data_IF_172617755940
#
_entry.id   IF_172617755940
#
_cell.length_a   1.000
_cell.length_b   1.000
_cell.length_c   1.000
_cell.angle_alpha   90.00
_cell.angle_beta   90.00
_cell.angle_gamma   90.00
#
_symmetry.space_group_name_H-M   'P 1'
#
loop_
_entity.id
_entity.type
_entity.pdbx_description
1 polymer ?
#
# COMPACT_ATOMS: atom_id res chain seq x y z
N UNK A 1 42.85 5.31 -21.77
CA UNK A 1 41.70 4.84 -21.30
C UNK A 1 40.97 5.87 -20.26
N UNK A 2 40.10 6.84 -20.22
CA UNK A 2 39.64 7.08 -19.33
C UNK A 2 38.39 6.46 -18.35
N UNK A 3 38.37 5.61 -17.03
CA UNK A 3 37.49 5.25 -16.14
C UNK A 3 36.49 5.72 -15.81
N UNK A 4 35.36 5.29 -16.45
CA UNK A 4 34.26 6.32 -15.31
C UNK A 4 33.83 6.08 -14.27
N UNK A 5 33.07 6.59 -13.17
CA UNK A 5 33.48 6.27 -11.88
C UNK A 5 31.92 5.35 -12.04
N UNK A 6 31.71 4.19 -11.11
CA UNK A 6 30.65 3.78 -11.14
C UNK A 6 29.62 4.16 -10.49
N UNK A 7 28.01 4.44 -10.79
CA UNK A 7 26.95 5.56 -10.00
C UNK A 7 26.75 4.23 -8.88
N UNK A 8 26.28 4.42 -8.03
CA UNK A 8 25.90 4.17 -6.92
C UNK A 8 24.46 2.87 -7.06
N UNK A 9 24.41 2.00 -6.60
CA UNK A 9 23.04 1.07 -7.32
C UNK A 9 22.55 1.02 -6.14
N UNK A 10 20.87 2.12 -6.86
CA UNK A 10 19.61 2.30 -6.09
C UNK A 10 18.80 1.17 -6.17
N UNK A 11 17.97 0.44 -5.04
CA UNK A 11 17.59 -0.20 -4.30
C UNK A 11 16.38 0.16 -5.15
N UNK A 12 15.46 -0.45 -6.49
CA UNK A 12 14.77 -0.08 -6.74
C UNK A 12 13.44 -0.15 -6.19
N UNK A 13 12.19 0.88 -5.30
CA UNK A 13 11.46 0.87 -4.40
C UNK A 13 9.85 0.23 -5.77
N UNK A 14 9.92 -1.11 -5.30
CA UNK A 14 9.26 -1.57 -6.62
C UNK A 14 8.02 -0.99 -7.61
N UNK A 15 6.79 -0.95 -6.44
CA UNK A 15 5.68 0.31 -7.01
C UNK A 15 5.43 0.83 -5.96
N UNK A 16 4.93 1.99 -6.01
CA UNK A 16 4.37 3.15 -4.79
C UNK A 16 3.07 3.94 -5.80
N UNK A 17 2.24 4.41 -4.99
CA UNK A 17 1.26 5.54 -5.24
C UNK A 17 1.42 6.77 -4.11
N UNK A 18 1.03 7.82 -4.87
CA UNK A 18 0.88 9.40 -3.83
C UNK A 18 -0.61 9.69 -3.94
N UNK A 19 -1.46 9.96 -3.27
CA UNK A 19 -3.06 10.71 -3.34
C UNK A 19 -2.92 11.77 -2.57
N UNK A 20 -4.00 12.69 -3.09
CA UNK A 20 -4.04 13.64 -2.43
C UNK A 20 -5.45 12.79 -1.69
N UNK A 21 -5.57 13.31 -0.06
CA UNK A 21 -6.62 12.51 0.73
C UNK A 21 -7.92 13.34 0.24
N UNK A 22 -8.34 14.69 -0.05
CA UNK A 22 -9.42 15.23 0.19
C UNK A 22 -9.98 15.45 -1.73
N UNK A 23 -9.28 15.53 -2.70
CA UNK A 23 -9.49 15.40 -3.98
C UNK A 23 -9.31 13.62 -4.39
N UNK A 24 -8.41 12.56 -3.90
CA UNK A 24 -8.24 11.33 -4.57
C UNK A 24 -7.52 11.91 -5.96
N UNK A 25 -6.81 13.05 -6.17
CA UNK A 25 -5.59 13.47 -7.26
C UNK A 25 -4.58 12.55 -6.93
N UNK A 26 -4.15 11.94 -8.25
CA UNK A 26 -2.52 10.91 -8.16
C UNK A 26 -1.23 11.91 -7.95
N UNK A 27 -0.92 12.38 -7.24
CA UNK A 27 0.15 13.34 -7.28
C UNK A 27 1.54 12.64 -7.92
N UNK A 28 1.46 11.50 -7.69
CA UNK A 28 2.70 10.81 -8.22
C UNK A 28 2.55 9.04 -7.79
N UNK A 29 2.96 8.55 -8.89
CA UNK A 29 3.81 7.12 -9.27
C UNK A 29 4.49 5.92 -10.09
N UNK A 30 4.57 4.95 -9.32
CA UNK A 30 5.38 4.52 -10.06
C UNK A 30 4.65 2.77 -10.04
N UNK A 31 4.39 2.03 -11.13
CA UNK A 31 3.88 0.64 -11.66
C UNK A 31 2.93 0.73 -10.45
N UNK A 32 1.78 1.54 -9.95
CA UNK A 32 1.06 1.46 -9.45
C UNK A 32 -0.28 0.43 -9.65
N UNK A 33 -0.46 -0.09 -10.99
CA UNK A 33 -1.57 -1.56 -11.41
C UNK A 33 -0.52 -2.97 -11.45
N UNK A 34 1.24 -2.57 -11.37
CA UNK A 34 1.73 -3.71 -11.45
C UNK A 34 0.56 -4.70 -10.08
N UNK A 35 0.46 -6.13 -10.18
CA UNK A 35 0.44 -6.98 -9.58
C UNK A 35 1.51 -7.51 -8.39
N UNK A 36 1.43 -7.17 -7.33
CA UNK A 36 2.46 -7.16 -6.47
C UNK A 36 1.95 -8.11 -5.13
N UNK A 37 3.17 -8.20 -4.52
CA UNK A 37 2.95 -9.21 -3.07
C UNK A 37 2.14 -8.42 -1.69
N UNK A 38 1.19 -8.25 -1.17
CA UNK A 38 1.09 -7.05 -0.37
C UNK A 38 1.81 -7.44 0.70
N UNK A 39 1.60 -8.48 1.18
CA UNK A 39 2.36 -9.37 2.62
C UNK A 39 1.80 -8.73 3.89
N UNK A 40 1.91 -8.25 4.52
CA UNK A 40 0.78 -7.90 6.31
C UNK A 40 0.31 -6.46 5.38
N UNK A 41 -0.05 -6.07 4.12
CA UNK A 41 -0.98 -4.88 4.22
C UNK A 41 -2.27 -5.51 3.75
N UNK A 42 -2.19 -6.64 3.65
CA UNK A 42 -3.89 -7.54 3.68
C UNK A 42 -4.53 -7.32 4.86
N UNK A 43 -3.81 -6.55 5.83
CA UNK A 43 -4.67 -6.69 7.53
C UNK A 43 -5.43 -5.70 7.09
N UNK A 44 -4.82 -4.37 5.85
CA UNK A 44 -6.31 -3.14 6.03
C UNK A 44 -7.02 -3.70 5.28
N UNK A 45 -7.43 -4.34 4.59
CA UNK A 45 -8.76 -4.72 4.32
C UNK A 45 -9.58 -5.65 5.46
N UNK A 46 -8.39 -6.69 6.32
CA UNK A 46 -8.98 -7.29 7.25
C UNK A 46 -10.16 -6.55 8.40
N UNK A 47 -9.12 -5.35 8.81
CA UNK A 47 -9.38 -4.07 9.48
C UNK A 47 -10.16 -3.21 8.40
N UNK A 48 -10.66 -2.96 7.43
CA UNK A 48 -11.72 -2.30 7.21
C UNK A 48 -13.08 -2.71 7.53
N UNK A 49 -12.73 -4.46 6.82
CA UNK A 49 -14.07 -4.90 6.67
C UNK A 49 -15.02 -5.71 8.29
N UNK A 50 -14.19 -5.44 9.24
CA UNK A 50 -14.47 -5.24 11.22
C UNK A 50 -15.10 -4.45 11.25
N UNK A 51 -14.63 -2.87 10.91
CA UNK A 51 -15.18 -1.44 11.62
C UNK A 51 -16.03 -1.67 10.35
N UNK A 52 -16.19 -1.99 9.62
CA UNK A 52 -17.52 -1.74 8.51
C UNK A 52 -18.46 -2.91 9.64
N UNK A 53 -18.44 -3.64 10.16
CA UNK A 53 -19.23 -4.92 10.37
C UNK A 53 -19.78 -4.35 11.46
N UNK A 54 -18.64 -3.81 12.63
CA UNK A 54 -19.43 -3.41 13.62
C UNK A 54 -20.25 -1.64 13.58
N UNK A 55 -19.75 -1.07 12.41
CA UNK A 55 -20.44 0.04 12.22
C UNK A 55 -21.92 -0.41 11.66
N UNK A 56 -22.05 -1.52 11.02
CA UNK A 56 -23.33 -1.99 10.04
C UNK A 56 -24.06 -2.80 11.49
N UNK A 57 -23.90 -2.84 13.13
CA UNK A 57 -24.35 -3.17 14.07
C UNK A 57 -24.11 -5.08 14.65
N UNK A 58 -23.20 -5.47 13.35
CA UNK A 58 -22.53 -6.99 13.94
C UNK A 58 -21.56 -7.14 14.92
N UNK A 59 -22.35 -7.61 15.70
CA UNK A 59 -21.52 -7.84 17.00
C UNK A 59 -20.52 -9.04 16.70
N UNK A 60 -18.95 -8.94 16.88
CA UNK A 60 -18.17 -10.06 17.28
C UNK A 60 -18.27 -10.51 18.35
N UNK A 61 -19.08 -11.66 18.51
CA UNK A 61 -19.35 -12.17 19.40
C UNK A 61 -18.07 -12.63 20.38
N UNK A 62 -18.47 -12.33 21.60
CA UNK A 62 -17.76 -12.22 22.78
C UNK A 62 -17.32 -14.15 22.88
N UNK A 63 -16.36 -14.49 22.82
CA UNK A 63 -15.99 -15.57 23.28
C UNK A 63 -15.59 -15.35 24.68
N UNK A 64 -17.03 -16.43 25.11
CA UNK A 64 -16.69 -17.23 26.47
C UNK A 64 -15.80 -18.07 26.86
#
# INVERSE_FOLDING_TARGET
>A
MLALPAAPARADIGAWIVVDMESGAVLDQKQALRQWYPASITKLMTAYLTFKAIREGGRRRSRR
#
